data_IF_756851954596
#
_entry.id   IF_756851954596
#
_cell.length_a   1.000
_cell.length_b   1.000
_cell.length_c   1.000
_cell.angle_alpha   90.00
_cell.angle_beta   90.00
_cell.angle_gamma   90.00
#
_symmetry.space_group_name_H-M   'P 1'
#
loop_
_entity.id
_entity.type
_entity.pdbx_description
1 polymer ?
#
# COMPACT_ATOMS: atom_id res chain seq x y z
N UNK A 1 15.59 16.44 -12.29
CA UNK A 1 14.56 15.55 -11.49
C UNK A 1 12.98 15.48 -12.68
N UNK A 2 12.46 14.37 -13.13
CA UNK A 2 11.16 14.78 -13.75
C UNK A 2 10.39 15.14 -12.37
N UNK A 3 9.49 15.63 -12.69
CA UNK A 3 8.25 16.04 -12.12
C UNK A 3 7.58 15.30 -11.66
N UNK A 4 7.07 13.98 -11.31
CA UNK A 4 6.28 13.33 -10.87
C UNK A 4 4.53 13.53 -10.23
N UNK A 5 3.53 13.33 -10.57
CA UNK A 5 2.48 13.29 -10.37
C UNK A 5 1.51 11.76 -9.79
N UNK A 6 1.47 11.64 -8.92
CA UNK A 6 0.54 10.59 -9.05
C UNK A 6 -1.06 10.72 -9.17
N UNK A 7 -1.28 9.85 -10.16
CA UNK A 7 -3.29 9.78 -10.44
C UNK A 7 -4.03 10.70 -9.17
N UNK A 8 -5.30 11.37 -9.67
CA UNK A 8 -5.87 11.88 -8.47
C UNK A 8 -6.35 10.98 -7.50
N UNK A 9 -6.92 9.53 -8.47
CA UNK A 9 -7.16 8.27 -7.45
C UNK A 9 -6.43 8.13 -6.23
N UNK A 10 -5.07 7.84 -6.69
CA UNK A 10 -3.83 7.53 -5.92
C UNK A 10 -3.86 8.48 -4.56
N UNK A 11 -3.99 9.96 -5.15
CA UNK A 11 -4.36 10.99 -4.18
C UNK A 11 -5.17 11.23 -3.03
N UNK A 12 -6.57 10.59 -3.89
CA UNK A 12 -7.98 10.64 -3.04
C UNK A 12 -7.00 9.08 -1.67
N UNK A 13 -6.67 8.07 -2.21
CA UNK A 13 -5.91 7.11 -1.58
C UNK A 13 -5.34 7.63 0.07
N UNK A 14 -4.63 8.48 -0.60
CA UNK A 14 -3.64 9.15 -0.03
C UNK A 14 -4.18 9.92 1.28
N UNK A 15 -5.11 10.76 0.92
CA UNK A 15 -6.18 11.18 1.97
C UNK A 15 -6.56 10.91 3.21
N UNK A 16 -6.49 9.89 2.96
CA UNK A 16 -7.34 8.62 4.07
C UNK A 16 -6.20 8.22 4.89
N UNK A 17 -4.89 8.67 4.50
CA UNK A 17 -3.54 7.90 5.29
C UNK A 17 -3.47 9.07 6.55
N UNK A 18 -3.51 8.58 7.66
CA UNK A 18 -3.56 9.61 8.89
C UNK A 18 -1.72 9.51 9.01
N UNK A 19 -1.30 11.00 8.71
CA UNK A 19 0.40 11.40 8.85
C UNK A 19 0.61 11.00 9.97
N UNK A 20 2.07 10.41 9.96
CA UNK A 20 2.89 9.72 10.82
C UNK A 20 2.55 8.26 10.77
N UNK A 21 1.68 7.62 9.72
CA UNK A 21 1.40 6.29 10.02
C UNK A 21 2.50 5.20 9.06
N UNK A 22 2.68 3.87 9.46
CA UNK A 22 3.76 3.03 8.99
C UNK A 22 2.95 2.58 7.77
N UNK A 23 2.84 2.94 6.42
CA UNK A 23 2.22 1.89 5.56
C UNK A 23 2.82 1.25 4.34
N UNK A 24 2.11 -0.12 4.02
CA UNK A 24 2.10 -0.99 2.87
C UNK A 24 1.55 -0.54 1.56
N UNK A 25 2.20 -0.43 0.75
CA UNK A 25 1.79 -0.65 -0.97
C UNK A 25 2.11 -2.17 -1.37
N UNK A 26 0.51 -2.72 -1.43
CA UNK A 26 0.22 -3.93 -2.06
C UNK A 26 0.22 -3.60 -3.60
N UNK A 27 1.03 -4.57 -3.83
CA UNK A 27 1.18 -4.33 -5.50
C UNK A 27 1.68 -3.02 -5.91
N UNK A 28 2.60 -2.76 -5.73
CA UNK A 28 3.58 -1.12 -5.57
C UNK A 28 3.73 -0.46 -7.02
N UNK A 29 4.06 -1.89 -7.91
CA UNK A 29 4.26 -2.32 -9.07
C UNK A 29 5.48 -0.82 -9.26
N UNK A 30 5.28 0.37 -9.55
CA UNK A 30 6.89 1.25 -9.56
C UNK A 30 6.83 1.96 -9.06
N UNK A 31 6.28 1.85 -8.00
CA UNK A 31 7.06 2.94 -6.35
C UNK A 31 5.86 3.88 -6.50
N UNK A 32 5.70 4.34 -7.33
CA UNK A 32 5.12 6.07 -7.14
C UNK A 32 4.52 6.37 -6.38
N UNK A 33 3.42 5.57 -5.58
CA UNK A 33 3.14 5.67 -4.29
C UNK A 33 3.53 5.64 -2.63
N UNK A 34 4.86 4.78 -2.62
CA UNK A 34 5.52 4.80 -1.60
C UNK A 34 6.11 6.58 -1.53
N UNK A 35 6.88 6.86 -2.92
CA UNK A 35 7.76 7.66 -2.88
C UNK A 35 7.20 9.35 -2.91
N UNK A 36 5.81 9.16 -3.08
CA UNK A 36 4.84 10.20 -2.69
C UNK A 36 4.70 10.49 -1.40
N UNK A 37 4.32 8.91 -0.53
CA UNK A 37 3.93 9.29 0.61
C UNK A 37 5.61 10.05 1.61
N UNK A 38 6.65 9.39 1.24
CA UNK A 38 7.37 9.73 1.71
C UNK A 38 7.83 11.18 1.28
N UNK A 39 7.75 11.52 0.10
CA UNK A 39 8.01 13.07 -0.57
C UNK A 39 7.15 14.18 0.31
N UNK A 40 6.05 13.95 0.07
CA UNK A 40 5.00 14.32 1.19
C UNK A 40 5.05 14.88 2.47
N UNK A 41 6.11 13.70 2.93
CA UNK A 41 5.90 13.88 4.64
C UNK A 41 4.54 13.36 5.41
N UNK A 42 3.81 12.10 4.63
CA UNK A 42 2.46 11.47 4.88
C UNK A 42 2.95 10.25 5.80
N UNK A 43 4.15 9.47 5.26
CA UNK A 43 4.93 8.67 6.13
C UNK A 43 6.69 8.82 6.16
N UNK A 44 6.76 8.42 7.08
CA UNK A 44 8.33 8.56 7.39
C UNK A 44 9.02 7.30 7.15
N UNK A 45 8.13 6.44 6.98
CA UNK A 45 8.31 4.86 6.68
C UNK A 45 7.46 3.59 6.15
N UNK A 46 8.19 3.46 4.58
CA UNK A 46 6.85 2.73 4.00
C UNK A 46 7.18 1.37 3.35
N UNK A 47 6.94 0.38 3.29
CA UNK A 47 7.09 -1.02 2.55
C UNK A 47 6.30 -1.06 1.41
N UNK A 48 6.85 -0.96 0.31
CA UNK A 48 6.55 -1.41 -0.83
C UNK A 48 6.86 -2.88 -1.59
N UNK A 49 5.47 -3.52 -1.54
CA UNK A 49 5.46 -4.53 -1.65
C UNK A 49 4.57 -4.93 -3.29
N UNK A 50 5.09 -6.20 -3.90
CA UNK A 50 4.50 -6.91 -4.83
C UNK A 50 5.22 -8.09 -5.23
N UNK A 51 3.85 -9.70 -5.56
CA UNK A 51 4.67 -10.72 -5.73
C UNK A 51 5.66 -11.33 -6.74
N UNK A 52 5.69 -9.49 -7.54
CA UNK A 52 6.43 -9.82 -9.21
C UNK A 52 8.27 -9.30 -8.40
N UNK A 53 9.09 -10.04 -9.15
CA UNK A 53 10.22 -9.05 -8.77
C UNK A 53 10.59 -8.19 -9.73
N UNK A 54 10.39 -8.19 -10.87
CA UNK A 54 10.73 -7.11 -11.96
C UNK A 54 9.87 -5.84 -11.26
N UNK A 55 8.41 -5.82 -11.08
CA UNK A 55 7.91 -4.48 -10.43
C UNK A 55 8.57 -3.75 -9.24
N UNK A 56 8.96 -4.44 -8.14
CA UNK A 56 9.94 -4.21 -7.63
C UNK A 56 11.45 -3.85 -7.37
N UNK A 57 12.04 -4.36 -8.37
CA UNK A 57 13.47 -3.76 -9.56
C UNK A 57 13.28 -2.65 -9.70
N UNK A 58 12.23 -1.81 -10.62
CA UNK A 58 11.76 -0.78 -10.96
C UNK A 58 11.25 0.46 -10.08
N UNK A 59 10.21 -0.28 -8.97
CA UNK A 59 10.09 0.54 -7.99
C UNK A 59 10.96 1.18 -7.18
N UNK A 60 12.32 0.12 -6.65
CA UNK A 60 13.71 0.41 -6.26
C UNK A 60 14.49 1.40 -6.76
N UNK A 61 14.83 1.35 -8.23
CA UNK A 61 15.41 2.27 -8.98
C UNK A 61 14.81 3.21 -8.94
N UNK A 62 13.33 3.58 -9.31
CA UNK A 62 12.28 5.11 -8.90
C UNK A 62 12.58 5.80 -7.86
N UNK A 63 12.21 5.41 -6.90
CA UNK A 63 13.13 5.55 -5.04
C UNK A 63 14.93 5.95 -4.80
N UNK A 64 15.46 5.02 -5.90
CA UNK A 64 16.52 5.84 -6.22
C UNK A 64 16.54 7.13 -6.68
N UNK A 65 16.30 7.27 -7.64
CA UNK A 65 16.44 8.52 -9.04
C UNK A 65 15.64 9.86 -7.68
N UNK A 66 14.37 9.23 -7.04
CA UNK A 66 14.08 10.80 -6.22
C UNK A 66 14.74 10.34 -4.49
N UNK A 67 15.65 9.81 -4.73
CA UNK A 67 16.39 9.97 -3.45
C UNK A 67 16.07 9.52 -2.34
N UNK A 68 14.87 8.93 -1.99
CA UNK A 68 13.96 8.00 -0.99
C UNK A 68 14.03 6.46 -0.94
N UNK A 69 14.81 6.15 -1.01
CA UNK A 69 15.26 4.27 -0.88
C UNK A 69 15.72 3.88 -0.10
N UNK A 70 15.77 5.34 0.60
CA UNK A 70 16.55 4.59 2.30
C UNK A 70 15.22 4.49 3.53
N UNK A 71 13.86 5.12 3.22
CA UNK A 71 13.21 5.00 3.82
C UNK A 71 12.01 4.20 3.39
N UNK A 72 12.87 3.47 2.52
CA UNK A 72 11.25 2.59 1.68
C UNK A 72 12.01 1.04 1.77
N UNK A 73 11.27 0.37 2.14
CA UNK A 73 11.12 -1.47 2.46
C UNK A 73 10.97 -1.94 1.07
N UNK A 74 11.58 -2.70 0.61
CA UNK A 74 11.37 -3.52 -0.93
C UNK A 74 11.15 -4.86 -0.52
N UNK A 75 9.47 -5.43 -0.64
CA UNK A 75 9.15 -6.85 0.20
C UNK A 75 8.57 -7.17 -1.26
N UNK A 76 9.33 -8.96 -1.63
CA UNK A 76 8.29 -9.66 -2.44
C UNK A 76 7.21 -10.11 -1.45
N UNK A 77 5.54 -9.89 -1.71
CA UNK A 77 4.89 -10.80 -1.04
C UNK A 77 3.41 -11.13 -1.83
N UNK A 78 3.30 -11.61 -2.01
CA UNK A 78 1.73 -12.83 -2.26
C UNK A 78 0.90 -12.07 -1.70
N UNK A 79 0.15 -10.59 -2.03
CA UNK A 79 -0.93 -9.94 -0.94
C UNK A 79 0.36 -10.32 0.22
N UNK A 80 -0.47 -10.11 1.24
CA UNK A 80 0.11 -10.10 3.03
C UNK A 80 0.62 -10.98 3.81
N UNK A 81 0.77 -12.06 2.52
CA UNK A 81 1.76 -13.25 3.01
C UNK A 81 2.80 -12.86 3.85
N UNK A 82 3.94 -12.09 3.23
CA UNK A 82 5.21 -11.82 3.72
C UNK A 82 4.88 -10.75 5.06
N UNK A 83 4.12 -10.40 5.61
CA UNK A 83 3.88 -9.38 6.69
C UNK A 83 3.35 -9.82 7.84
N UNK A 84 3.69 -9.42 8.92
CA UNK A 84 3.76 -9.75 10.13
C UNK A 84 2.22 -9.29 10.68
N UNK A 85 1.42 -9.49 11.64
CA UNK A 85 0.17 -8.83 12.28
C UNK A 85 0.70 -7.36 12.83
N UNK A 86 0.23 -6.95 13.00
CA UNK A 86 0.46 -5.00 13.19
C UNK A 86 2.15 -4.72 12.74
N UNK A 87 2.51 -5.05 11.84
CA UNK A 87 3.70 -4.90 11.33
C UNK A 87 4.13 -3.13 10.90
N UNK A 88 2.42 -3.18 10.05
CA UNK A 88 2.21 -2.03 9.60
C UNK A 88 0.97 -1.34 10.11
N UNK A 89 0.87 0.24 10.22
CA UNK A 89 -0.60 0.88 10.54
C UNK A 89 -1.67 0.73 9.44
N UNK A 90 -1.37 0.91 8.45
CA UNK A 90 -1.93 0.85 6.63
C UNK A 90 -1.90 0.22 5.54
N UNK A 91 -2.54 -0.15 5.19
CA UNK A 91 -2.40 -1.30 3.57
C UNK A 91 -2.99 -0.42 3.11
N UNK A 92 -2.09 -0.04 1.59
CA UNK A 92 -3.23 0.61 0.58
C UNK A 92 -2.90 -0.49 -0.13
N UNK A 93 -3.94 -0.50 -1.08
CA UNK A 93 -4.46 -1.76 -2.43
C UNK A 93 -5.01 -1.19 -3.71
N UNK A 94 -3.86 -0.58 -4.48
CA UNK A 94 -4.78 -0.43 -5.87
C UNK A 94 -3.92 -0.74 -6.95
N UNK A 95 -4.42 -0.56 -8.05
CA UNK A 95 -4.34 -0.74 -9.14
C UNK A 95 -4.82 -2.71 -9.68
N UNK A 96 -4.92 -3.22 -8.42
CA UNK A 96 -6.18 -4.40 -8.79
C UNK A 96 -7.30 -4.64 -9.36
N UNK A 97 -7.98 -5.71 -9.42
CA UNK A 97 -9.13 -6.13 -9.47
C UNK A 97 -10.10 -6.21 -8.37
N UNK A 98 -11.28 -6.00 -8.20
CA UNK A 98 -11.90 -6.03 -7.03
C UNK A 98 -11.88 -7.90 -6.67
N UNK A 99 -11.86 -8.78 -7.89
CA UNK A 99 -11.67 -10.19 -6.81
C UNK A 99 -10.50 -10.17 -6.75
N UNK A 100 -9.46 -10.27 -6.88
CA UNK A 100 -7.57 -9.71 -6.70
C UNK A 100 -7.96 -9.52 -5.03
N UNK A 101 -8.74 -8.20 -4.59
CA UNK A 101 -8.94 -7.58 -3.55
C UNK A 101 -9.31 -8.40 -2.57
N UNK A 102 -10.27 -8.98 -2.96
CA UNK A 102 -11.28 -9.74 -2.30
C UNK A 102 -10.37 -11.05 -1.70
N UNK A 103 -9.76 -11.68 -2.31
CA UNK A 103 -8.95 -12.87 -2.28
C UNK A 103 -7.80 -12.43 -1.46
N UNK A 104 -6.89 -11.47 -1.70
CA UNK A 104 -6.25 -10.97 -0.36
C UNK A 104 -6.34 -10.27 0.79
N UNK A 105 -7.76 -10.07 1.35
CA UNK A 105 -8.23 -9.64 2.22
C UNK A 105 -8.49 -10.94 3.10
N UNK A 106 -9.26 -11.81 1.91
CA UNK A 106 -9.80 -13.05 2.63
C UNK A 106 -8.73 -14.17 3.31
N UNK A 107 -7.56 -14.39 2.58
CA UNK A 107 -6.33 -14.83 3.21
C UNK A 107 -5.72 -14.26 3.76
N UNK A 108 -5.75 -12.81 4.24
CA UNK A 108 -5.27 -12.50 5.39
C UNK A 108 -5.70 -12.44 6.68
N UNK A 109 -7.17 -12.35 6.44
CA UNK A 109 -8.16 -12.48 7.19
C UNK A 109 -7.60 -14.07 8.08
N UNK A 110 -7.96 -14.84 7.00
CA UNK A 110 -7.70 -16.67 7.47
C UNK A 110 -6.14 -16.66 7.92
N UNK A 111 -5.07 -16.18 7.52
CA UNK A 111 -3.93 -16.16 8.44
C UNK A 111 -3.65 -15.02 9.49
N UNK A 112 -4.71 -14.10 9.90
CA UNK A 112 -4.63 -13.70 11.32
C UNK A 112 -3.49 -12.46 11.24
N UNK A 113 -3.42 -12.03 9.82
CA UNK A 113 -2.93 -11.08 9.58
C UNK A 113 -3.35 -9.39 9.67
N UNK A 114 -4.75 -9.34 9.69
CA UNK A 114 -5.17 -7.83 10.33
C UNK A 114 -5.50 -7.78 11.48
N UNK A 115 -5.45 -6.67 12.42
CA UNK A 115 -5.28 -5.99 13.95
C UNK A 115 -6.75 -4.97 13.41
N UNK A 116 -7.30 -4.83 14.92
CA UNK A 116 -8.25 -4.09 14.99
C UNK A 116 -7.38 -2.41 15.16
N UNK A 117 -8.12 -1.60 14.63
CA UNK A 117 -7.25 -0.55 14.46
C UNK A 117 -6.27 -0.16 13.25
N UNK A 118 -6.53 -1.05 12.20
CA UNK A 118 -5.51 -0.91 11.35
C UNK A 118 -6.31 -0.55 9.89
N UNK A 119 -5.77 0.93 9.55
CA UNK A 119 -6.35 1.25 8.02
C UNK A 119 -6.35 0.31 6.89
N UNK A 120 -7.13 0.43 5.94
CA UNK A 120 -6.53 -0.51 4.97
C UNK A 120 -7.87 0.88 3.52
N UNK A 121 -7.13 1.12 2.59
CA UNK A 121 -7.69 1.59 1.17
C UNK A 121 -7.46 0.95 0.34
N UNK A 122 -8.31 0.89 -0.21
CA UNK A 122 -8.34 0.13 -1.46
C UNK A 122 -9.38 0.52 -2.91
N UNK A 123 -8.88 0.82 -3.65
CA UNK A 123 -9.63 1.15 -4.99
C UNK A 123 -10.22 -0.41 -5.45
N UNK A 124 -11.77 -0.25 -5.84
CA UNK A 124 -12.74 -0.80 -6.35
C UNK A 124 -13.21 0.09 -7.67
N UNK A 125 -13.32 -0.46 -8.96
CA UNK A 125 -13.62 -0.14 -9.75
C UNK A 125 -13.45 1.58 -9.88
N UNK A 126 -13.97 2.62 -9.53
CA UNK A 126 -14.04 4.26 -9.55
C UNK A 126 -14.19 4.65 -8.40
N UNK A 127 -14.20 3.80 -7.37
CA UNK A 127 -14.08 4.67 -5.82
C UNK A 127 -13.04 3.77 -5.14
N UNK A 128 -12.67 4.98 -4.38
CA UNK A 128 -11.34 4.46 -3.70
C UNK A 128 -12.20 4.35 -1.75
N UNK A 129 -12.17 3.20 -1.49
CA UNK A 129 -12.65 3.09 -0.15
C UNK A 129 -11.50 2.60 1.20
N UNK A 130 -11.49 3.93 2.43
CA UNK A 130 -10.59 3.54 3.08
C UNK A 130 -11.55 2.90 4.57
N UNK A 131 -11.70 1.74 5.04
CA UNK A 131 -11.63 1.41 6.37
C UNK A 131 -10.84 1.57 7.63
N UNK A 132 -11.58 1.64 8.23
CA UNK A 132 -11.08 2.22 9.65
C UNK A 132 -11.76 1.02 10.33
N UNK A 133 -10.90 -0.12 11.45
CA UNK A 133 -12.02 -1.05 12.22
C UNK A 133 -12.34 -1.78 11.58
N UNK A 134 -11.43 -2.41 10.14
CA UNK A 134 -11.67 -3.68 9.21
C UNK A 134 -12.79 -4.48 9.38
N UNK A 135 -12.94 -4.47 10.64
CA UNK A 135 -13.48 -6.35 11.69
C UNK A 135 -15.29 -5.87 11.59
N UNK A 136 -15.64 -4.82 11.20
CA UNK A 136 -17.38 -4.34 11.21
C UNK A 136 -17.90 -4.23 10.08
N UNK A 137 -17.35 -4.50 8.87
CA UNK A 137 -17.86 -3.99 7.82
C UNK A 137 -17.15 -4.83 6.22
N UNK A 138 -17.24 -5.93 6.19
CA UNK A 138 -17.00 -6.57 5.06
C UNK A 138 -18.04 -7.05 4.48
N UNK A 139 -19.04 -5.92 3.73
CA UNK A 139 -19.69 -6.42 2.67
C UNK A 139 -19.02 -6.54 1.25
N UNK A 140 -18.28 -7.60 0.94
CA UNK A 140 -18.12 -7.37 -0.74
C UNK A 140 -19.13 -7.52 -1.28
#
# INVERSE_FOLDING_TARGET
MIDFSISERLKLAVSFIEKGRKVADIGTDHGYLPIHLIREGVSCEVIAADMRKNPLEKAKKNAESYMVADKISFRLSDGLSSFDKGEVNAYVICGMGGTVIKKILQKALAEDKLMSGISLCYRHRLTVKCLENFFMKMDF
#
